data_IF_675413884204
#
_entry.id   IF_675413884204
#
_cell.length_a   1.000
_cell.length_b   1.000
_cell.length_c   1.000
_cell.angle_alpha   90.00
_cell.angle_beta   90.00
_cell.angle_gamma   90.00
#
_symmetry.space_group_name_H-M   'P 1'
#
loop_
_entity.id
_entity.type
_entity.pdbx_description
1 polymer ?
#
# COMPACT_ATOMS: atom_id res chain seq x y z
N UNK A 1 -5.16 15.55 -34.03
CA UNK A 1 -6.04 14.36 -33.66
C UNK A 1 -5.34 13.55 -33.22
N UNK A 2 -3.27 13.53 -33.30
CA UNK A 2 -2.55 12.69 -32.35
C UNK A 2 -2.32 13.75 -31.36
N UNK A 3 -1.94 14.63 -31.15
CA UNK A 3 -1.71 15.16 -29.78
C UNK A 3 -2.81 15.51 -29.01
N UNK A 4 -4.03 15.23 -29.05
CA UNK A 4 -5.39 15.70 -28.35
C UNK A 4 -5.67 13.92 -28.22
N UNK A 5 -5.28 12.95 -28.61
CA UNK A 5 -5.32 11.70 -28.19
C UNK A 5 -4.51 11.32 -26.79
N UNK A 6 -3.15 11.69 -27.10
CA UNK A 6 -2.08 11.46 -25.71
C UNK A 6 -2.17 12.75 -24.15
N UNK A 7 -2.94 13.68 -24.59
CA UNK A 7 -3.47 14.07 -23.76
C UNK A 7 -4.49 13.84 -22.74
N UNK A 8 -5.14 13.18 -23.90
CA UNK A 8 -6.48 11.97 -22.88
C UNK A 8 -6.23 10.84 -22.44
N UNK A 9 -5.02 10.10 -22.46
CA UNK A 9 -4.64 9.25 -21.90
C UNK A 9 -3.73 9.83 -21.15
N UNK A 10 -2.47 10.65 -20.74
CA UNK A 10 -2.03 11.25 -19.76
C UNK A 10 -3.10 12.01 -18.38
N UNK A 11 -4.40 12.29 -19.25
CA UNK A 11 -5.27 12.29 -17.80
C UNK A 11 -6.01 11.73 -17.41
N UNK A 12 -5.90 10.16 -17.93
CA UNK A 12 -6.90 8.89 -17.52
C UNK A 12 -5.97 8.35 -16.06
N UNK A 13 -6.74 8.62 -15.43
CA UNK A 13 -6.38 7.84 -13.91
C UNK A 13 -5.72 6.27 -14.06
N UNK A 14 -4.86 6.38 -13.25
CA UNK A 14 -4.13 5.02 -13.46
C UNK A 14 -4.88 4.07 -12.48
N UNK A 15 -5.22 4.37 -11.99
CA UNK A 15 -6.33 3.63 -10.64
C UNK A 15 -6.72 2.54 -11.14
N UNK A 16 -7.18 1.58 -10.77
CA UNK A 16 -7.62 0.12 -10.98
C UNK A 16 -8.03 -0.25 -10.07
N UNK A 17 -9.31 -1.30 -9.93
CA UNK A 17 -9.42 -2.64 -9.11
C UNK A 17 -8.59 -2.75 -8.03
N UNK A 18 -7.51 -3.20 -8.54
CA UNK A 18 -6.43 -3.77 -8.20
C UNK A 18 -6.16 -3.48 -6.76
N UNK A 19 -5.89 -1.87 -6.60
CA UNK A 19 -5.15 -1.04 -6.23
C UNK A 19 -6.28 -0.73 -4.66
N UNK A 20 -7.76 -1.27 -4.87
CA UNK A 20 -8.52 -1.76 -3.79
C UNK A 20 -8.01 -2.84 -3.00
N UNK A 21 -7.94 -3.69 -3.65
CA UNK A 21 -6.58 -4.91 -3.01
C UNK A 21 -6.02 -5.27 -2.01
N UNK A 22 -4.72 -3.93 -2.93
CA UNK A 22 -3.49 -3.23 -2.43
C UNK A 22 -3.65 -2.76 -1.27
N UNK A 23 -4.80 -1.76 -1.11
CA UNK A 23 -4.85 -1.15 0.36
C UNK A 23 -5.70 -2.18 1.30
N UNK A 24 -6.85 -2.87 0.95
CA UNK A 24 -7.01 -4.10 1.84
C UNK A 24 -6.03 -5.26 2.04
N UNK A 25 -4.84 -5.55 1.84
CA UNK A 25 -3.27 -6.23 2.10
C UNK A 25 -2.76 -5.14 3.32
N UNK A 26 -2.41 -3.97 2.53
CA UNK A 26 -1.74 -2.84 3.88
C UNK A 26 -2.54 -2.47 5.17
N UNK A 27 -4.11 -2.68 5.43
CA UNK A 27 -4.55 -3.13 6.43
C UNK A 27 -4.23 -4.56 7.13
N UNK A 28 -4.84 -5.67 6.02
CA UNK A 28 -4.07 -6.76 7.35
C UNK A 28 -3.18 -6.65 7.44
N UNK A 29 -1.83 -6.11 6.84
CA UNK A 29 -0.64 -6.13 7.68
C UNK A 29 -0.40 -5.18 8.64
N UNK A 30 -1.12 -4.15 8.84
CA UNK A 30 -1.57 -3.56 10.15
C UNK A 30 -1.97 -4.09 11.30
N UNK A 31 -2.90 -4.87 11.20
CA UNK A 31 -3.59 -6.11 11.74
C UNK A 31 -2.61 -6.99 12.38
N UNK A 32 -1.77 -7.41 11.39
CA UNK A 32 -0.98 -7.72 11.62
C UNK A 32 0.55 -7.96 12.58
N UNK A 33 0.72 -6.25 12.19
CA UNK A 33 1.67 -6.08 13.06
C UNK A 33 1.45 -5.60 14.58
N UNK A 34 0.02 -5.14 15.14
CA UNK A 34 -0.47 -5.39 16.08
C UNK A 34 -0.84 -6.79 17.30
N UNK A 35 -1.31 -7.81 16.42
CA UNK A 35 -0.94 -8.83 17.10
C UNK A 35 0.23 -9.12 16.97
N UNK A 36 1.23 -8.69 16.78
CA UNK A 36 3.07 -8.91 16.72
C UNK A 36 3.55 -8.43 17.81
N UNK A 37 2.63 -7.22 18.21
CA UNK A 37 3.02 -6.32 19.18
C UNK A 37 2.62 -6.49 20.52
N UNK A 38 1.21 -7.75 20.01
CA UNK A 38 0.36 -8.14 21.35
C UNK A 38 0.95 -8.96 22.26
N UNK A 39 1.64 -9.72 21.21
CA UNK A 39 2.40 -11.57 21.89
C UNK A 39 3.03 -11.68 22.91
N UNK A 40 2.98 -12.17 23.79
CA UNK A 40 3.66 -12.32 24.79
C UNK A 40 3.28 -14.05 25.59
N UNK A 41 4.45 -14.93 26.05
CA UNK A 41 5.89 -14.58 25.85
C UNK A 41 6.53 -14.00 24.41
N UNK A 42 7.98 -13.65 24.39
CA UNK A 42 8.66 -14.21 23.40
C UNK A 42 8.28 -13.17 21.98
N UNK A 43 8.06 -12.14 22.13
CA UNK A 43 8.61 -11.12 20.89
C UNK A 43 9.22 -11.23 20.26
N UNK A 44 9.15 -11.30 18.82
CA UNK A 44 9.91 -11.65 17.63
C UNK A 44 10.02 -9.69 17.04
N UNK A 45 11.36 -9.19 17.87
CA UNK A 45 11.61 -7.63 17.62
C UNK A 45 11.76 -7.34 15.65
N UNK A 46 12.91 -8.55 15.28
CA UNK A 46 13.26 -8.45 14.24
C UNK A 46 11.88 -8.31 13.03
N UNK A 47 11.16 -9.15 13.41
CA UNK A 47 9.79 -9.22 12.47
C UNK A 47 9.17 -8.22 12.77
N UNK A 48 9.05 -7.47 13.98
CA UNK A 48 8.03 -5.96 14.09
C UNK A 48 8.93 -4.58 13.54
N UNK A 49 10.27 -5.13 13.63
CA UNK A 49 10.98 -4.17 12.63
C UNK A 49 10.68 -3.98 11.24
N UNK A 50 10.68 -5.05 10.63
CA UNK A 50 10.57 -5.38 9.20
C UNK A 50 9.42 -5.16 8.87
N UNK A 51 7.85 -5.81 9.55
CA UNK A 51 6.49 -5.13 9.32
C UNK A 51 6.25 -3.93 9.38
N UNK A 52 7.01 -2.98 10.60
CA UNK A 52 6.95 -1.14 10.52
C UNK A 52 7.59 -0.91 8.70
N UNK A 53 8.56 -1.17 8.56
CA UNK A 53 9.32 -0.54 7.53
C UNK A 53 8.48 -1.18 6.31
N UNK A 54 7.78 -2.44 5.74
CA UNK A 54 7.23 -2.49 4.82
C UNK A 54 5.87 -2.06 5.08
N UNK A 55 5.16 -1.67 6.10
CA UNK A 55 3.75 -0.90 6.33
C UNK A 55 4.29 0.75 5.94
N UNK A 56 5.07 0.86 6.27
CA UNK A 56 5.34 2.68 5.48
C UNK A 56 5.61 2.58 3.89
N UNK A 57 6.14 1.37 3.15
CA UNK A 57 6.41 1.47 2.33
C UNK A 57 5.34 1.35 1.46
N UNK A 58 4.14 0.51 1.86
CA UNK A 58 3.05 0.35 1.43
C UNK A 58 1.68 1.07 1.81
N UNK A 59 1.95 1.92 2.76
CA UNK A 59 0.95 3.37 2.19
C UNK A 59 1.33 4.52 1.72
N UNK A 60 3.41 4.47 1.63
CA UNK A 60 3.38 5.22 0.57
C UNK A 60 3.36 5.14 -1.19
N UNK A 61 3.03 3.77 -1.16
CA UNK A 61 2.88 3.12 -2.42
C UNK A 61 1.08 2.81 -2.94
N UNK A 62 0.04 2.64 -1.65
CA UNK A 62 -0.97 3.33 -1.57
C UNK A 62 -1.90 4.72 -1.73
N UNK A 63 -0.60 5.58 -1.48
CA UNK A 63 -1.41 7.05 -1.54
C UNK A 63 -0.79 6.95 -3.05
N UNK A 64 0.21 6.59 -4.08
CA UNK A 64 0.91 7.02 -4.94
C UNK A 64 -0.47 5.97 -6.16
N UNK A 65 -1.17 5.04 -5.79
CA UNK A 65 -1.88 4.51 -6.38
C UNK A 65 -3.29 5.29 -6.36
N UNK A 66 -3.63 5.33 -5.47
CA UNK A 66 -5.24 5.85 -5.01
C UNK A 66 -5.30 7.66 -5.55
N UNK A 67 -3.90 7.72 -5.58
CA UNK A 67 -3.80 9.46 -6.11
C UNK A 67 -3.96 9.02 -7.86
N UNK A 68 -3.97 7.97 -8.41
CA UNK A 68 -3.84 8.17 -9.98
C UNK A 68 -2.76 8.52 -10.69
N UNK A 69 -1.04 8.31 -9.85
CA UNK A 69 -0.04 9.35 -10.52
C UNK A 69 1.18 8.04 -10.03
#
# INVERSE_FOLDING_TARGET
MFLAANAAEEAASTFTAFDVFMVIITVLIAIGLVRLLMQRPGKNVFAIGFTVVSLILLLIADVKMVSGW
#
